data_IF_261450815295
#
_entry.id   IF_261450815295
#
_cell.length_a   1.000
_cell.length_b   1.000
_cell.length_c   1.000
_cell.angle_alpha   90.00
_cell.angle_beta   90.00
_cell.angle_gamma   90.00
#
_symmetry.space_group_name_H-M   'P 1'
#
loop_
_entity.id
_entity.type
_entity.pdbx_description
1 polymer ?
#
# COMPACT_ATOMS: atom_id res chain seq x y z
N UNK A 1 7.40 -42.33 -101.42
CA UNK A 1 6.90 -42.63 -100.69
C UNK A 1 6.62 -42.41 -99.15
N UNK A 2 5.58 -41.84 -98.84
CA UNK A 2 4.88 -42.18 -97.14
C UNK A 2 6.24 -41.68 -96.14
N UNK A 3 5.46 -41.15 -95.15
CA UNK A 3 4.69 -40.93 -94.26
C UNK A 3 4.94 -39.97 -92.93
N UNK A 4 4.17 -39.40 -92.42
CA UNK A 4 2.97 -39.25 -91.02
C UNK A 4 4.08 -39.18 -90.25
N UNK A 5 3.37 -38.01 -89.00
CA UNK A 5 3.09 -38.18 -87.71
C UNK A 5 3.34 -38.77 -86.69
N UNK A 6 3.33 -38.13 -85.21
CA UNK A 6 3.78 -39.07 -84.31
C UNK A 6 4.88 -38.91 -83.47
N UNK A 7 5.38 -38.54 -82.70
CA UNK A 7 4.53 -38.17 -81.34
C UNK A 7 5.11 -39.14 -80.50
N UNK A 8 5.60 -38.77 -78.83
CA UNK A 8 6.47 -39.59 -77.88
C UNK A 8 6.45 -38.59 -76.65
N UNK A 9 6.01 -38.55 -76.21
CA UNK A 9 6.03 -38.22 -74.38
C UNK A 9 7.67 -39.03 -73.36
N UNK A 10 8.08 -38.55 -72.64
CA UNK A 10 9.20 -39.14 -72.33
C UNK A 10 9.12 -38.85 -70.77
N UNK A 11 8.04 -39.65 -70.05
CA UNK A 11 7.60 -39.18 -68.04
C UNK A 11 9.03 -39.54 -67.49
N UNK A 12 9.73 -38.69 -66.81
CA UNK A 12 10.38 -38.93 -65.49
C UNK A 12 10.03 -38.57 -64.04
N UNK A 13 9.57 -39.70 -63.67
CA UNK A 13 8.86 -39.65 -61.88
C UNK A 13 9.54 -39.80 -61.11
N UNK A 14 9.32 -38.74 -60.08
CA UNK A 14 9.40 -38.57 -58.31
C UNK A 14 10.71 -38.55 -58.03
N UNK A 15 11.35 -38.03 -57.22
CA UNK A 15 11.95 -37.77 -55.83
C UNK A 15 11.10 -37.03 -54.95
N UNK A 16 10.32 -37.37 -53.80
CA UNK A 16 9.65 -36.56 -53.11
C UNK A 16 10.45 -35.94 -51.54
N UNK A 17 10.56 -34.87 -51.58
CA UNK A 17 10.63 -34.04 -50.21
C UNK A 17 9.96 -32.95 -50.11
N UNK A 18 9.01 -33.28 -49.13
CA UNK A 18 8.02 -32.45 -48.72
C UNK A 18 8.82 -31.53 -47.13
N UNK A 19 8.91 -30.47 -47.28
CA UNK A 19 9.54 -29.48 -46.32
C UNK A 19 7.82 -28.71 -45.86
N UNK A 20 7.15 -29.13 -45.26
CA UNK A 20 5.59 -28.43 -44.21
C UNK A 20 6.65 -26.89 -43.99
N UNK A 21 6.73 -25.92 -44.98
CA UNK A 21 6.91 -24.66 -44.33
C UNK A 21 5.73 -24.10 -43.09
N UNK A 22 5.85 -24.85 -41.88
CA UNK A 22 4.89 -24.24 -41.13
C UNK A 22 4.72 -23.06 -40.69
N UNK A 23 3.49 -21.85 -41.31
CA UNK A 23 3.68 -20.64 -40.68
C UNK A 23 3.21 -20.68 -39.19
N UNK A 24 3.92 -20.81 -38.56
CA UNK A 24 4.45 -20.46 -37.23
C UNK A 24 3.36 -19.00 -36.69
N UNK A 25 2.14 -18.95 -36.77
CA UNK A 25 1.33 -18.17 -36.41
C UNK A 25 2.27 -17.08 -35.38
N UNK A 26 2.53 -16.01 -35.78
CA UNK A 26 3.14 -15.29 -34.54
C UNK A 26 2.21 -14.65 -33.94
N UNK A 27 1.85 -15.46 -32.73
CA UNK A 27 0.70 -14.48 -31.32
C UNK A 27 1.39 -13.65 -31.19
N UNK A 28 1.26 -12.52 -32.13
CA UNK A 28 0.76 -10.93 -31.54
C UNK A 28 0.83 -10.62 -29.78
N UNK A 29 1.35 -11.15 -28.97
CA UNK A 29 0.70 -11.00 -27.70
C UNK A 29 0.16 -9.41 -28.01
N UNK A 30 -1.35 -8.98 -28.25
CA UNK A 30 -1.34 -7.79 -28.21
C UNK A 30 -1.71 -7.39 -27.38
N UNK A 31 -0.70 -6.21 -26.68
CA UNK A 31 -0.51 -5.41 -25.69
C UNK A 31 -2.22 -5.19 -25.07
N UNK A 32 -2.55 -5.74 -24.24
CA UNK A 32 -3.90 -5.37 -24.03
C UNK A 32 -4.06 -3.83 -23.01
N UNK A 33 -3.15 -2.99 -24.06
CA UNK A 33 -3.08 -1.56 -22.78
C UNK A 33 -4.63 -1.01 -23.21
N UNK A 34 -5.06 -1.04 -22.18
CA UNK A 34 -6.37 -0.53 -21.45
C UNK A 34 -5.74 0.45 -21.06
N UNK A 35 -6.13 1.63 -22.08
CA UNK A 35 -5.85 2.61 -21.92
C UNK A 35 -6.36 3.40 -20.31
N UNK A 36 -5.28 3.91 -19.21
CA UNK A 36 -5.82 4.34 -18.12
C UNK A 36 -6.66 5.52 -18.03
N UNK A 37 -7.33 5.69 -17.28
CA UNK A 37 -8.03 6.97 -16.77
C UNK A 37 -7.17 7.67 -16.23
N UNK A 38 -7.53 8.77 -17.37
CA UNK A 38 -6.29 10.07 -16.68
C UNK A 38 -6.26 9.96 -15.46
N UNK A 39 -4.87 10.13 -14.60
CA UNK A 39 -4.77 10.09 -13.62
C UNK A 39 -4.00 11.39 -12.82
N UNK A 40 -4.75 11.95 -11.70
CA UNK A 40 -4.50 13.07 -11.59
C UNK A 40 -2.61 13.24 -10.95
N UNK A 41 -2.13 14.68 -11.51
CA UNK A 41 -0.92 14.68 -10.99
C UNK A 41 -0.38 14.85 -9.66
N UNK A 42 0.21 13.84 -9.11
CA UNK A 42 0.59 13.73 -7.77
C UNK A 42 1.75 15.32 -7.60
N UNK A 43 1.39 15.82 -6.25
CA UNK A 43 2.25 16.82 -5.69
C UNK A 43 3.04 16.30 -4.99
N UNK A 44 4.18 15.78 -5.10
CA UNK A 44 5.56 15.78 -4.17
C UNK A 44 5.82 16.94 -3.25
N UNK A 45 5.45 18.26 -3.44
CA UNK A 45 5.81 18.99 -2.34
C UNK A 45 4.61 19.00 -1.61
N UNK A 46 3.03 19.07 -1.98
CA UNK A 46 2.05 19.08 -1.48
C UNK A 46 2.43 17.78 -0.09
N UNK A 47 2.82 16.61 -0.50
CA UNK A 47 3.17 15.78 0.64
C UNK A 47 4.25 15.89 1.34
N UNK A 48 5.50 16.64 1.17
CA UNK A 48 6.38 17.01 1.91
C UNK A 48 5.93 17.87 2.94
N UNK A 49 4.92 19.39 2.65
CA UNK A 49 4.24 19.97 3.03
C UNK A 49 3.61 19.08 4.53
N UNK A 50 2.61 18.04 4.36
CA UNK A 50 1.83 17.26 5.10
C UNK A 50 2.93 16.61 5.77
N UNK A 51 4.04 15.74 5.67
CA UNK A 51 5.47 15.38 6.62
C UNK A 51 5.94 16.42 7.55
N UNK A 52 5.92 17.39 7.01
CA UNK A 52 6.69 19.02 7.65
C UNK A 52 5.42 19.13 8.81
N UNK A 53 4.20 19.35 8.11
CA UNK A 53 3.17 19.55 9.49
C UNK A 53 3.09 18.30 10.80
N UNK A 54 2.96 17.01 10.24
CA UNK A 54 3.09 16.44 10.94
C UNK A 54 4.44 16.07 12.03
N UNK A 55 5.44 16.10 11.74
CA UNK A 55 6.69 16.31 12.37
C UNK A 55 6.80 17.80 13.62
N UNK A 56 5.95 18.81 12.98
CA UNK A 56 5.72 19.54 13.86
C UNK A 56 4.82 19.86 15.18
N UNK A 57 4.43 18.80 15.39
CA UNK A 57 3.94 18.28 16.51
C UNK A 57 4.60 17.95 17.77
N UNK A 58 5.51 17.25 17.10
CA UNK A 58 6.74 16.47 17.87
C UNK A 58 6.41 14.84 17.80
N UNK A 59 7.12 14.23 18.49
CA UNK A 59 6.92 12.82 18.16
C UNK A 59 5.59 12.30 18.83
N UNK A 60 4.74 12.21 17.88
CA UNK A 60 3.24 10.88 17.88
C UNK A 60 3.03 9.26 18.92
N UNK A 61 3.93 9.52 19.86
CA UNK A 61 4.07 8.73 20.74
C UNK A 61 2.39 8.20 20.99
N UNK A 62 1.89 6.99 21.18
CA UNK A 62 0.28 6.85 21.33
C UNK A 62 -0.07 7.65 22.52
N UNK A 63 -0.87 7.90 22.67
CA UNK A 63 -1.96 8.94 23.58
C UNK A 63 -1.22 9.95 24.16
N UNK A 64 -0.25 10.15 23.59
CA UNK A 64 0.54 11.65 24.10
C UNK A 64 0.27 13.01 23.47
N UNK A 65 -0.05 13.92 23.61
CA UNK A 65 -0.46 15.58 23.82
C UNK A 65 -0.35 15.73 21.89
N UNK A 66 1.05 15.20 21.66
CA UNK A 66 1.46 15.13 19.85
C UNK A 66 0.69 14.43 19.25
N UNK A 67 0.81 13.44 20.03
CA UNK A 67 -0.32 12.55 18.74
C UNK A 67 -1.55 12.95 18.93
N UNK A 68 -2.16 13.34 20.30
CA UNK A 68 -4.01 13.62 20.07
C UNK A 68 -4.06 15.22 18.89
N UNK A 69 -2.77 16.12 19.37
CA UNK A 69 -2.88 17.50 18.45
C UNK A 69 -3.23 16.73 16.64
N UNK A 70 -2.13 15.90 16.18
CA UNK A 70 -1.95 15.33 15.34
C UNK A 70 -3.17 14.65 14.95
N UNK A 71 -3.26 13.63 15.42
CA UNK A 71 -4.99 12.83 14.97
C UNK A 71 -5.65 14.01 14.95
N UNK A 72 -6.28 14.96 15.35
CA UNK A 72 -7.08 16.05 14.97
C UNK A 72 -7.11 16.84 13.91
N UNK A 73 -5.61 16.88 13.88
CA UNK A 73 -5.10 17.61 12.36
C UNK A 73 -5.35 16.99 11.41
N UNK A 74 -4.98 15.30 11.49
CA UNK A 74 -5.07 14.56 10.19
C UNK A 74 -6.41 14.18 10.17
N UNK A 75 -7.19 14.04 10.95
CA UNK A 75 -9.08 13.65 10.71
C UNK A 75 -9.81 15.04 10.24
N UNK A 76 -8.92 16.30 10.72
CA UNK A 76 -9.73 17.59 9.66
C UNK A 76 -9.06 17.57 8.34
N UNK A 77 -7.95 17.33 7.66
CA UNK A 77 -7.46 17.42 6.90
C UNK A 77 -8.29 16.53 5.67
N UNK A 78 -8.37 15.28 6.15
CA UNK A 78 -9.51 14.05 5.41
C UNK A 78 -10.75 14.69 5.32
N UNK A 79 -11.30 15.56 6.23
CA UNK A 79 -13.07 16.22 5.83
C UNK A 79 -12.68 17.10 4.84
N UNK A 80 -11.60 18.14 4.99
CA UNK A 80 -11.67 19.06 4.50
C UNK A 80 -11.07 18.49 2.95
N UNK A 81 -10.59 17.41 2.47
CA UNK A 81 -10.74 16.68 0.98
C UNK A 81 -12.12 15.89 0.98
N UNK A 82 -12.65 16.00 1.52
CA UNK A 82 -14.21 15.79 1.25
C UNK A 82 -14.51 14.21 1.63
N UNK A 83 -13.70 13.59 2.27
CA UNK A 83 -13.60 12.24 3.24
C UNK A 83 -14.62 12.60 4.19
N UNK A 84 -15.68 11.52 4.42
CA UNK A 84 -16.47 11.05 5.53
C UNK A 84 -14.99 10.21 6.39
N UNK A 85 -15.01 11.05 7.44
CA UNK A 85 -14.19 10.64 8.60
C UNK A 85 -14.63 9.67 9.85
N UNK A 86 -14.11 8.70 10.24
CA UNK A 86 -14.67 8.01 11.52
C UNK A 86 -13.37 8.18 12.57
N UNK A 87 -13.56 8.01 13.41
CA UNK A 87 -12.32 7.72 14.48
C UNK A 87 -13.04 6.55 15.25
N UNK A 88 -12.23 5.95 15.40
CA UNK A 88 -11.84 3.91 15.93
C UNK A 88 -11.02 4.25 17.29
N UNK A 89 -11.42 4.44 18.47
CA UNK A 89 -11.19 4.80 19.70
C UNK A 89 -11.05 3.47 20.39
N UNK A 90 -10.10 2.87 21.25
CA UNK A 90 -9.70 2.14 22.29
C UNK A 90 -8.76 1.91 22.77
N UNK A 91 -8.52 0.94 23.68
CA UNK A 91 -7.58 0.73 24.80
C UNK A 91 -6.96 -0.31 24.16
N UNK A 92 -5.53 -0.03 23.93
CA UNK A 92 -4.71 -1.28 23.52
C UNK A 92 -3.72 -1.22 24.80
N UNK A 93 -2.61 -2.91 25.03
CA UNK A 93 -1.82 -2.84 25.95
C UNK A 93 -0.78 -3.40 24.93
N UNK A 94 0.28 -2.64 25.87
CA UNK A 94 1.68 -2.90 24.58
C UNK A 94 2.63 -3.98 25.82
N UNK A 95 3.38 -4.37 25.17
CA UNK A 95 4.81 -5.42 25.48
C UNK A 95 4.72 -5.26 27.37
N UNK A 96 4.77 -4.18 28.05
CA UNK A 96 4.93 -4.06 29.15
C UNK A 96 3.88 -4.14 29.91
N UNK A 97 2.62 -4.58 29.51
CA UNK A 97 1.48 -4.68 30.17
C UNK A 97 0.35 -3.03 30.22
N UNK A 98 1.54 -1.72 29.92
CA UNK A 98 1.00 -0.71 30.07
C UNK A 98 -0.26 -0.57 28.69
N UNK A 99 -1.32 -0.04 29.06
CA UNK A 99 -2.20 0.18 28.55
C UNK A 99 -2.41 2.24 27.79
N UNK A 100 -2.75 1.94 26.39
CA UNK A 100 -2.63 3.65 25.60
C UNK A 100 -3.62 3.47 25.24
N UNK A 101 -4.16 4.57 25.26
CA UNK A 101 -5.61 4.84 23.95
C UNK A 101 -5.40 5.62 23.06
N UNK A 102 -5.60 4.23 22.00
CA UNK A 102 -5.13 4.17 20.24
C UNK A 102 -6.75 4.79 20.13
N UNK A 103 -6.10 5.04 18.74
CA UNK A 103 -7.15 6.12 17.79
C UNK A 103 -7.07 5.55 16.32
N UNK A 104 -7.12 4.82 15.77
CA UNK A 104 -7.22 4.68 14.25
C UNK A 104 -8.32 5.95 13.74
N UNK A 105 -7.63 6.41 12.48
CA UNK A 105 -8.23 7.67 11.90
C UNK A 105 -9.08 7.05 10.56
N UNK A 106 -10.19 6.81 10.17
CA UNK A 106 -10.84 6.34 8.69
C UNK A 106 -11.73 7.58 8.05
N UNK A 107 -10.87 7.84 6.94
CA UNK A 107 -11.75 8.45 5.87
C UNK A 107 -12.11 7.66 4.80
N UNK A 108 -13.10 7.72 4.63
CA UNK A 108 -13.87 7.18 3.17
C UNK A 108 -14.31 8.10 2.38
N UNK A 109 -13.91 8.05 0.88
CA UNK A 109 -14.68 8.20 -0.19
C UNK A 109 -15.18 7.50 -0.72
N UNK A 110 -16.75 7.96 -1.46
CA UNK A 110 -18.25 7.42 -1.76
C UNK A 110 -18.11 5.68 -0.86
N UNK A 111 -18.75 6.04 0.39
CA UNK A 111 -18.58 5.32 1.13
C UNK A 111 -19.65 4.09 1.24
N UNK A 112 -20.78 4.42 0.06
CA UNK A 112 -21.51 3.06 -0.16
C UNK A 112 -21.56 2.47 -0.96
N UNK A 113 -20.48 2.64 -1.87
CA UNK A 113 -20.11 1.72 -2.83
C UNK A 113 -19.00 0.65 -2.54
N UNK A 114 -19.78 -0.76 -3.03
CA UNK A 114 -19.04 -1.83 -2.48
C UNK A 114 -18.01 -2.34 -2.54
N UNK A 115 -17.63 -2.02 -4.17
CA UNK A 115 -16.28 -1.67 -4.71
C UNK A 115 -15.28 -0.75 -4.43
N UNK A 116 -14.83 -1.12 -2.89
CA UNK A 116 -13.50 -0.13 -2.79
C UNK A 116 -11.86 -0.84 -2.47
N UNK A 117 -11.35 -0.01 -2.25
CA UNK A 117 -9.55 -0.11 -2.56
C UNK A 117 -9.22 0.97 -1.03
N UNK A 118 -8.78 -0.33 -0.25
CA UNK A 118 -8.12 -0.09 1.12
C UNK A 118 -6.57 0.66 0.66
N UNK A 119 -6.38 2.57 1.19
CA UNK A 119 -5.41 2.38 1.35
C UNK A 119 -5.02 2.73 2.80
N UNK A 120 -3.70 2.21 3.32
CA UNK A 120 -3.44 2.20 4.82
C UNK A 120 -1.88 2.81 5.22
N UNK A 121 -1.54 3.62 6.41
CA UNK A 121 -0.33 3.78 6.74
C UNK A 121 -0.36 3.87 7.80
N UNK A 122 0.41 3.35 9.07
CA UNK A 122 0.59 3.95 10.61
C UNK A 122 0.58 5.41 10.71
N UNK A 123 0.71 5.80 11.78
CA UNK A 123 0.31 7.51 12.35
C UNK A 123 1.15 7.85 13.29
N UNK A 124 1.08 6.90 14.50
CA UNK A 124 2.39 7.17 15.31
C UNK A 124 3.58 7.25 15.28
N UNK A 125 4.25 6.98 16.50
CA UNK A 125 5.67 6.56 16.36
C UNK A 125 6.10 6.28 17.70
N UNK A 126 7.33 5.61 17.16
CA UNK A 126 8.39 5.06 18.07
C UNK A 126 8.70 5.70 19.52
N UNK A 127 8.25 5.15 20.51
CA UNK A 127 8.90 5.83 21.92
C UNK A 127 10.24 5.99 22.41
N UNK A 128 11.23 4.76 21.56
CA UNK A 128 12.09 4.32 21.62
C UNK A 128 13.45 4.26 20.27
N UNK A 129 14.02 5.50 19.99
CA UNK A 129 15.20 4.92 19.16
C UNK A 129 16.48 3.98 19.19
N UNK A 130 15.43 2.55 20.00
CA UNK A 130 16.26 1.29 20.32
C UNK A 130 17.18 0.71 19.40
N UNK A 131 17.03 1.43 17.94
CA UNK A 131 18.12 0.95 16.65
C UNK A 131 19.56 1.96 16.81
N UNK A 132 19.34 2.88 17.69
CA UNK A 132 20.45 3.93 17.60
C UNK A 132 21.74 3.35 17.69
N UNK A 133 23.26 4.20 16.98
CA UNK A 133 24.04 3.49 17.50
C UNK A 133 24.54 4.21 18.73
N UNK A 134 24.13 5.26 19.07
CA UNK A 134 24.24 5.80 20.33
C UNK A 134 23.08 4.94 21.75
N UNK A 135 23.60 4.65 22.62
CA UNK A 135 22.79 4.19 23.36
C UNK A 135 22.32 4.78 24.12
N UNK A 136 22.90 6.37 24.63
CA UNK A 136 22.21 7.29 25.01
C UNK A 136 21.01 7.71 24.42
N UNK A 137 20.57 7.61 23.13
CA UNK A 137 19.25 8.00 22.53
C UNK A 137 17.93 6.60 22.56
N UNK A 138 18.49 5.07 23.53
CA UNK A 138 17.68 4.31 23.07
C UNK A 138 16.50 3.98 24.05
N UNK A 139 15.95 5.22 24.53
CA UNK A 139 14.62 5.34 25.53
C UNK A 139 14.13 7.17 25.00
N UNK A 140 14.20 7.34 24.04
CA UNK A 140 13.93 8.75 23.32
C UNK A 140 13.23 8.25 22.58
N UNK A 141 11.95 9.17 22.53
CA UNK A 141 10.93 9.29 21.03
C UNK A 141 11.64 9.98 19.57
N UNK A 142 10.96 8.88 18.35
CA UNK A 142 11.77 9.28 17.20
C UNK A 142 10.93 10.62 16.21
N UNK A 143 11.57 11.16 15.48
CA UNK A 143 10.46 12.14 15.13
C UNK A 143 9.47 11.01 13.93
N UNK A 144 10.38 10.13 13.30
CA UNK A 144 9.14 9.71 12.62
C UNK A 144 8.47 10.03 11.49
N UNK A 145 9.76 11.12 10.81
CA UNK A 145 9.21 11.61 9.33
C UNK A 145 9.01 10.37 8.28
N UNK A 146 9.92 10.00 7.90
CA UNK A 146 9.49 8.48 6.94
C UNK A 146 8.83 7.64 7.56
N UNK A 147 8.94 6.98 8.74
CA UNK A 147 8.94 5.91 9.75
C UNK A 147 6.95 6.77 9.96
N UNK A 148 5.75 6.23 9.35
CA UNK A 148 4.40 6.97 9.85
C UNK A 148 4.62 8.12 9.00
N UNK A 149 5.44 9.41 9.18
CA UNK A 149 4.14 10.29 8.62
C UNK A 149 4.45 10.59 7.29
N UNK A 150 5.33 9.90 6.35
CA UNK A 150 5.73 9.76 4.92
C UNK A 150 4.54 9.02 4.35
N UNK A 151 3.67 7.82 4.88
CA UNK A 151 2.91 7.24 4.49
C UNK A 151 1.63 7.43 4.77
N UNK A 152 1.52 8.39 5.57
CA UNK A 152 -0.15 9.27 5.57
C UNK A 152 0.01 10.76 4.72
N UNK A 153 1.42 11.34 4.93
CA UNK A 153 1.20 12.32 3.62
C UNK A 153 1.02 11.61 1.92
N UNK A 154 1.54 11.06 1.88
CA UNK A 154 1.08 10.11 0.88
C UNK A 154 -0.85 10.19 0.30
N UNK A 155 -0.81 9.45 1.43
CA UNK A 155 -2.22 9.09 1.44
C UNK A 155 -3.30 10.67 1.54
N UNK A 156 -3.09 11.82 2.36
CA UNK A 156 -3.58 13.06 2.41
C UNK A 156 -3.37 13.79 1.14
N UNK A 157 -2.39 13.77 0.51
CA UNK A 157 -2.42 14.03 -0.99
C UNK A 157 -3.36 13.75 -1.92
N UNK A 158 -3.62 12.04 -2.02
CA UNK A 158 -4.14 11.12 -2.71
C UNK A 158 -5.54 11.33 -2.31
N UNK A 159 -6.07 11.69 -1.14
CA UNK A 159 -7.54 11.76 -0.54
C UNK A 159 -7.89 13.33 -1.47
N UNK A 160 -7.15 14.47 -1.24
CA UNK A 160 -6.81 16.11 -1.85
C UNK A 160 -7.28 15.86 -3.30
N UNK A 161 -6.16 14.85 -4.15
CA UNK A 161 -6.71 14.75 -5.86
C UNK A 161 -8.16 14.21 -5.77
N UNK A 162 -8.15 12.94 -5.38
CA UNK A 162 -9.37 12.80 -5.65
C UNK A 162 -10.72 13.13 -5.35
N UNK A 163 -10.52 14.03 -4.01
CA UNK A 163 -11.86 15.39 -4.46
C UNK A 163 -12.03 16.10 -5.44
N UNK A 164 -10.95 16.26 -6.53
CA UNK A 164 -11.01 17.10 -7.58
C UNK A 164 -11.24 16.43 -8.89
N UNK A 165 -10.76 15.16 -8.92
CA UNK A 165 -11.42 13.96 -9.78
C UNK A 165 -12.12 12.75 -9.41
N UNK A 166 -13.16 12.74 -9.26
CA UNK A 166 -13.70 11.72 -8.51
C UNK A 166 -13.68 10.97 -9.35
N UNK A 167 -13.50 9.52 -8.09
CA UNK A 167 -13.50 7.88 -9.27
C UNK A 167 -14.86 7.46 -9.07
N UNK A 168 -14.93 6.45 -9.05
CA UNK A 168 -15.70 4.97 -9.19
C UNK A 168 -16.23 4.09 -8.45
N UNK A 169 -15.05 3.96 -7.32
CA UNK A 169 -14.86 3.14 -6.51
C UNK A 169 -14.82 3.62 -5.22
N UNK A 170 -15.08 3.06 -4.17
CA UNK A 170 -14.65 3.39 -2.60
C UNK A 170 -13.66 3.39 -2.71
N UNK A 171 -13.08 4.20 -1.88
CA UNK A 171 -11.75 4.49 -0.96
C UNK A 171 -11.69 4.37 0.19
N UNK A 172 -11.01 3.74 1.12
CA UNK A 172 -10.57 3.73 2.52
C UNK A 172 -9.63 4.21 2.67
N UNK A 173 -9.07 5.44 3.34
CA UNK A 173 -7.96 5.60 3.57
C UNK A 173 -7.74 5.59 5.20
N UNK A 174 -7.14 4.68 5.44
CA UNK A 174 -6.84 4.33 7.15
C UNK A 174 -5.25 4.93 7.43
N UNK A 175 -5.49 5.68 8.86
CA UNK A 175 -4.26 5.76 9.70
C UNK A 175 -4.34 4.90 10.77
N UNK A 176 -3.39 3.70 10.99
CA UNK A 176 -3.65 2.84 12.08
C UNK A 176 -2.63 3.42 12.89
N UNK A 177 -3.26 3.39 14.32
CA UNK A 177 -2.04 3.88 15.44
C UNK A 177 -1.63 2.99 16.05
N UNK A 178 -1.06 2.99 17.12
CA UNK A 178 0.00 1.97 17.84
C UNK A 178 0.73 0.59 17.09
N UNK A 179 1.08 0.79 15.80
CA UNK A 179 1.74 0.30 15.37
C UNK A 179 3.07 0.09 16.13
N UNK A 180 3.79 1.02 15.87
CA UNK A 180 5.15 1.08 16.43
C UNK A 180 5.60 1.14 17.95
N UNK A 181 4.79 0.62 18.63
CA UNK A 181 4.43 0.46 20.28
C UNK A 181 5.21 -0.87 20.73
N UNK A 182 5.86 -1.92 19.86
CA UNK A 182 6.02 -2.84 19.92
C UNK A 182 7.42 -3.17 21.09
N UNK A 183 7.71 -4.66 21.36
CA UNK A 183 8.60 -4.70 21.95
C UNK A 183 10.25 -3.88 22.17
N UNK A 184 11.01 -3.16 22.48
CA UNK A 184 11.99 -2.21 22.19
C UNK A 184 13.15 -3.66 22.60
N UNK A 185 14.25 -3.24 21.89
CA UNK A 185 15.14 -4.16 22.10
C UNK A 185 16.40 -4.60 23.59
N UNK A 186 16.39 -3.75 24.23
CA UNK A 186 16.60 -3.95 25.15
C UNK A 186 15.73 -4.72 26.60
N UNK A 187 14.29 -4.87 26.02
CA UNK A 187 13.52 -5.38 27.18
C UNK A 187 13.94 -6.75 26.84
N UNK A 188 13.87 -7.33 28.72
CA UNK A 188 14.45 -8.75 29.03
C UNK A 188 12.85 -9.38 28.90
N UNK A 189 12.02 -8.82 29.92
CA UNK A 189 11.08 -9.55 29.93
C UNK A 189 9.83 -9.11 28.73
N UNK A 190 9.75 -10.28 28.05
CA UNK A 190 8.65 -10.47 26.86
C UNK A 190 7.06 -10.83 27.80
N UNK A 191 6.32 -10.15 27.75
CA UNK A 191 5.17 -10.96 28.33
C UNK A 191 5.13 -11.76 26.81
N UNK A 192 4.58 -12.77 27.28
CA UNK A 192 4.73 -13.76 26.05
C UNK A 192 3.66 -13.84 24.83
N UNK A 193 3.14 -12.40 24.67
CA UNK A 193 2.69 -12.37 23.38
C UNK A 193 3.62 -12.28 22.10
N UNK A 194 3.82 -12.72 21.33
CA UNK A 194 4.15 -13.04 20.00
C UNK A 194 3.97 -11.39 19.22
N UNK A 195 2.99 -10.92 19.46
CA UNK A 195 2.31 -9.65 18.55
C UNK A 195 1.97 -8.77 19.68
N UNK A 196 3.16 -8.01 19.78
CA UNK A 196 3.47 -6.68 20.27
C UNK A 196 3.26 -5.68 19.49
N UNK A 197 3.46 -5.48 18.22
CA UNK A 197 3.07 -4.58 16.68
C UNK A 197 1.82 -4.57 16.53
N UNK A 198 1.83 -3.31 15.77
CA UNK A 198 0.33 -3.44 14.60
C UNK A 198 -0.60 -3.53 15.22
N UNK A 199 -0.85 -2.86 16.84
CA UNK A 199 -1.85 -3.25 17.76
C UNK A 199 -3.20 -2.43 16.98
N UNK A 200 -3.19 -1.59 16.53
CA UNK A 200 -4.33 -0.63 16.30
C UNK A 200 -5.00 -1.39 14.34
N UNK A 201 -4.08 -1.94 13.52
CA UNK A 201 -4.67 -2.59 12.70
C UNK A 201 -5.08 -3.76 12.97
N UNK A 202 -4.79 -4.58 14.05
CA UNK A 202 -5.17 -5.71 14.48
C UNK A 202 -6.54 -5.21 15.33
N UNK A 203 -6.88 -3.85 15.86
CA UNK A 203 -8.07 -3.48 16.71
C UNK A 203 -8.62 -3.25 15.76
N UNK A 204 -8.47 -2.65 14.19
CA UNK A 204 -9.43 -2.08 13.33
C UNK A 204 -9.90 -3.70 12.23
N UNK A 205 -9.12 -4.78 12.30
CA UNK A 205 -9.62 -5.98 11.71
C UNK A 205 -10.35 -6.56 12.09
N UNK A 206 -10.33 -6.48 13.36
CA UNK A 206 -11.23 -7.28 14.14
C UNK A 206 -12.88 -6.87 14.53
N UNK A 207 -12.59 -5.46 14.01
CA UNK A 207 -14.29 -4.73 13.78
C UNK A 207 -14.72 -5.35 12.35
N UNK A 208 -13.23 -4.82 11.71
CA UNK A 208 -13.78 -5.20 9.97
C UNK A 208 -14.04 -6.39 9.90
N UNK A 209 -13.88 -7.56 10.32
CA UNK A 209 -14.13 -8.50 10.07
C UNK A 209 -15.75 -8.98 10.94
N UNK A 210 -16.23 -8.34 12.20
CA UNK A 210 -17.48 -8.48 12.81
C UNK A 210 -18.51 -7.29 11.87
N UNK A 211 -18.54 -6.57 10.94
CA UNK A 211 -18.46 -5.45 10.59
C UNK A 211 -18.91 -6.29 8.73
N UNK A 212 -18.52 -6.82 8.52
CA UNK A 212 -18.20 -7.72 7.10
C UNK A 212 -17.39 -6.52 6.28
N UNK A 213 -17.02 -5.86 6.59
CA UNK A 213 -15.82 -5.00 5.47
C UNK A 213 -15.17 -6.29 4.88
N UNK A 214 -15.29 -4.96 2.98
CA UNK A 214 -14.51 -6.25 2.09
C UNK A 214 -14.04 -4.92 1.68
N UNK A 215 -12.78 -4.91 0.85
CA UNK A 215 -12.20 -4.51 -0.16
C UNK A 215 -11.34 -5.16 -1.64
N UNK A 216 -10.88 -4.74 -2.34
CA UNK A 216 -10.64 -5.79 -3.62
C UNK A 216 -9.06 -6.09 -3.01
N UNK A 217 -8.32 -4.85 -2.59
CA UNK A 217 -7.08 -4.99 -2.51
C UNK A 217 -6.97 -3.69 -0.93
N UNK A 218 -5.88 -4.03 -0.62
CA UNK A 218 -4.92 -2.98 0.25
C UNK A 218 -3.64 -2.37 -0.22
N UNK A 219 -3.54 -1.58 -0.04
CA UNK A 219 -2.06 -0.76 -0.12
C UNK A 219 -1.49 -0.04 1.28
N UNK A 220 -0.85 -1.06 1.77
CA UNK A 220 -0.11 -0.64 2.78
C UNK A 220 1.31 0.95 2.25
N UNK A 221 1.47 1.71 2.92
CA UNK A 221 2.55 2.97 2.90
C UNK A 221 3.03 2.77 4.20
N UNK A 222 4.28 2.91 3.74
CA UNK A 222 5.38 2.53 4.93
C UNK A 222 6.62 2.72 4.40
N UNK A 223 7.07 3.72 5.16
CA UNK A 223 8.94 4.28 5.19
C UNK A 223 8.77 4.65 3.48
N UNK A 224 8.14 5.62 2.88
CA UNK A 224 8.29 5.71 1.50
C UNK A 224 8.68 7.25 1.52
N UNK A 225 9.01 7.74 2.29
CA UNK A 225 9.68 9.46 1.71
C UNK A 225 11.56 9.51 1.87
N UNK A 226 11.81 8.23 2.58
CA UNK A 226 13.71 8.46 2.41
C UNK A 226 14.49 8.54 1.08
N UNK A 227 14.94 9.35 1.16
CA UNK A 227 16.21 9.62 -0.17
C UNK A 227 16.70 8.20 -0.35
N UNK A 228 16.59 7.56 -1.58
CA UNK A 228 17.08 6.47 -2.40
C UNK A 228 16.43 5.34 -2.07
N UNK A 229 15.45 5.67 -1.52
CA UNK A 229 14.54 4.41 -0.61
C UNK A 229 14.21 3.74 -2.19
N UNK A 230 14.24 2.30 -2.04
CA UNK A 230 13.34 1.17 -2.89
C UNK A 230 12.73 0.34 -2.64
N UNK A 231 11.97 0.10 -3.23
CA UNK A 231 10.42 -0.70 -2.63
C UNK A 231 10.95 -2.36 -3.20
N UNK A 232 11.31 -3.35 -2.61
CA UNK A 232 10.99 -4.63 -3.27
C UNK A 232 10.13 -5.26 -3.22
N UNK A 233 9.39 -6.38 -3.37
CA UNK A 233 8.19 -7.12 -3.22
C UNK A 233 8.22 -8.16 -2.06
N UNK A 234 7.25 -7.60 -1.39
CA UNK A 234 7.91 -7.64 0.46
C UNK A 234 6.86 -9.38 0.48
N UNK A 235 7.29 -9.86 1.34
CA UNK A 235 7.41 -11.37 0.95
C UNK A 235 5.85 -12.09 1.66
N UNK A 236 5.29 -11.51 2.52
CA UNK A 236 3.89 -11.30 3.03
C UNK A 236 3.01 -11.52 1.80
N UNK A 237 3.50 -9.84 1.05
CA UNK A 237 2.62 -9.41 -0.17
C UNK A 237 2.42 -10.41 -1.24
N UNK A 238 3.42 -10.60 -1.49
CA UNK A 238 4.06 -11.93 -2.57
C UNK A 238 3.02 -12.84 -2.08
N UNK A 239 3.41 -14.14 -0.68
CA UNK A 239 2.44 -14.90 -0.75
C UNK A 239 0.87 -14.74 -0.55
N UNK A 240 0.25 -13.87 -0.13
CA UNK A 240 -1.08 -13.53 -0.21
C UNK A 240 -1.68 -12.71 -1.11
N UNK A 241 -0.93 -12.29 -2.59
CA UNK A 241 -1.70 -11.23 -2.92
C UNK A 241 -0.32 -11.15 -4.31
N UNK A 242 0.27 -12.44 -4.55
CA UNK A 242 0.89 -12.26 -5.80
C UNK A 242 0.79 -11.47 -7.16
N UNK A 243 -0.74 -11.74 -7.89
CA UNK A 243 -1.23 -11.16 -9.32
C UNK A 243 -1.47 -10.06 -8.65
N UNK A 244 -1.59 -9.52 -7.78
CA UNK A 244 -1.19 -7.76 -7.34
C UNK A 244 -0.25 -7.18 -7.09
N UNK A 245 0.50 -7.74 -6.41
CA UNK A 245 1.77 -7.37 -6.89
C UNK A 245 2.86 -7.69 -8.22
N UNK A 246 2.32 -8.63 -8.96
CA UNK A 246 2.97 -8.28 -9.99
C UNK A 246 2.03 -7.40 -11.06
N UNK A 247 1.85 -6.52 -10.85
CA UNK A 247 0.67 -5.83 -11.72
C UNK A 247 1.32 -4.41 -11.54
N UNK A 248 2.31 -4.38 -10.36
CA UNK A 248 3.03 -3.10 -9.85
C UNK A 248 4.28 -3.18 -9.98
#
# INVERSE_FOLDING_TARGET
MKRAFWGLLAIIITFSLTSCDGQTKRNTHATDTIALAPCPHFSADSALLFINEQCAFGPRVTGSDASRRCGEFLAERFKSFGAEVEDQTGIVTIWDGTQLPARNIIASINPSNPNRILLCAHWDCRPWADNDPDEANHHRPILAANDGASGVAVMLEICRLLQKQPVQVGVDLICFDAEDMGTPQWAEDRLGSSDTWCLGSHFWAERARTDGYKARYGILLDMVGGYGATFSREGISMRLAQPLVNRV
#
